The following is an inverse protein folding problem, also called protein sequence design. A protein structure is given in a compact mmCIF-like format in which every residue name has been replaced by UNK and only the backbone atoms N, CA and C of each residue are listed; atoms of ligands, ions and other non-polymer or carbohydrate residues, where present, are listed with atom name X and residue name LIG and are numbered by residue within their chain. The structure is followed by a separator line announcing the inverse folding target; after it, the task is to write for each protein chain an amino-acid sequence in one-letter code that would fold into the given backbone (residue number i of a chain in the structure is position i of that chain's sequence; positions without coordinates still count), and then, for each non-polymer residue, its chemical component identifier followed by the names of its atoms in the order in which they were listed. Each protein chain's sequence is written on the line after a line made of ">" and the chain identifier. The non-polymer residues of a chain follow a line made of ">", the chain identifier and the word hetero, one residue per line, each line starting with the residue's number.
data_IF_377898000969
#
_entry.id   IF_377898000969
#
_cell.length_a   1.000
_cell.length_b   1.000
_cell.length_c   1.000
_cell.angle_alpha   90.00
_cell.angle_beta   90.00
_cell.angle_gamma   90.00
#
_symmetry.space_group_name_H-M   'P 1'
#
loop_
_entity.id
_entity.type
_entity.pdbx_description
1 polymer ?
#
# COMPACT_ATOMS: atom_id res chain seq x y z
N UNK A 1 -27.25 -6.77 -10.90
CA UNK A 1 -26.02 -6.31 -10.94
C UNK A 1 -26.36 -5.48 -10.27
N UNK A 2 -26.68 -4.09 -10.19
CA UNK A 2 -26.72 -2.64 -9.46
C UNK A 2 -27.57 -3.08 -7.94
N UNK A 3 -28.90 -3.88 -7.93
CA UNK A 3 -29.32 -4.51 -6.24
C UNK A 3 -28.40 -5.28 -5.50
N UNK A 4 -27.48 -5.84 -5.92
CA UNK A 4 -26.43 -6.61 -5.44
C UNK A 4 -25.40 -6.30 -4.83
N UNK A 5 -24.84 -5.01 -5.22
CA UNK A 5 -23.79 -4.14 -4.63
C UNK A 5 -24.51 -3.25 -3.63
N UNK A 6 -26.14 -2.64 -3.74
CA UNK A 6 -26.53 -1.87 -3.05
C UNK A 6 -27.39 -2.89 -1.79
N UNK A 7 -27.52 -3.56 -1.82
CA UNK A 7 -27.82 -4.72 -0.76
C UNK A 7 -26.67 -5.41 -0.05
N UNK A 8 -25.65 -5.41 -0.64
CA UNK A 8 -24.22 -5.58 0.05
C UNK A 8 -23.54 -4.39 0.68
N UNK A 9 -23.49 -3.14 0.12
CA UNK A 9 -23.01 -1.85 1.20
C UNK A 9 -24.18 -1.39 1.70
N UNK A 10 -25.43 -2.09 1.38
CA UNK A 10 -26.70 -1.59 3.02
C UNK A 10 -26.35 -3.09 4.17
N UNK A 11 -25.70 -4.06 3.75
CA UNK A 11 -25.42 -4.67 5.14
C UNK A 11 -24.24 -4.56 5.74
N UNK A 12 -23.12 -3.81 5.16
CA UNK A 12 -22.01 -2.94 5.74
C UNK A 12 -22.50 -1.96 6.71
N UNK A 13 -23.54 -1.21 6.32
CA UNK A 13 -24.08 0.22 7.17
C UNK A 13 -25.06 -0.38 7.94
N UNK A 14 -26.00 -1.42 7.78
CA UNK A 14 -26.86 -1.99 8.96
C UNK A 14 -25.79 -2.97 10.03
N UNK A 15 -24.88 -2.38 10.29
CA UNK A 15 -24.25 -3.18 11.77
C UNK A 15 -24.94 -2.94 12.59
N UNK A 16 -25.20 -4.18 13.15
CA UNK A 16 -26.39 -3.57 14.38
C UNK A 16 -25.30 -2.72 15.67
N UNK A 17 -25.83 -1.62 16.12
CA UNK A 17 -25.83 -0.89 17.35
C UNK A 17 -24.51 -1.83 18.14
N UNK A 18 -23.03 -1.24 18.16
CA UNK A 18 -22.10 -1.95 18.62
C UNK A 18 -22.48 -2.56 19.91
N UNK A 19 -22.72 -3.84 20.48
CA UNK A 19 -23.08 -4.25 21.63
C UNK A 19 -22.42 -4.51 22.66
N UNK A 20 -22.55 -3.68 23.73
CA UNK A 20 -20.93 -3.71 24.77
C UNK A 20 -20.26 -4.75 24.80
N UNK A 21 -19.45 -4.80 24.06
CA UNK A 21 -18.47 -5.34 23.93
C UNK A 21 -17.54 -5.68 25.23
N UNK A 22 -17.80 -7.05 26.18
CA UNK A 22 -17.47 -7.05 27.29
C UNK A 22 -15.71 -8.28 26.87
N UNK A 23 -14.73 -6.77 26.98
CA UNK A 23 -13.43 -7.43 27.24
C UNK A 23 -13.26 -8.66 27.74
N UNK A 24 -13.42 -9.55 27.77
CA UNK A 24 -12.29 -11.33 28.14
C UNK A 24 -10.91 -10.45 27.92
N UNK A 25 -10.07 -10.55 28.69
CA UNK A 25 -8.62 -10.28 28.66
C UNK A 25 -8.66 -12.40 28.30
N UNK A 26 -7.88 -12.03 27.42
CA UNK A 26 -7.71 -13.58 27.75
C UNK A 26 -6.80 -13.68 28.23
N UNK A 27 -6.92 -14.64 29.27
CA UNK A 27 -5.89 -14.89 30.26
C UNK A 27 -4.57 -15.48 29.74
N UNK A 28 -3.94 -14.62 29.53
CA UNK A 28 -2.48 -15.05 29.05
C UNK A 28 -1.14 -14.99 30.31
N UNK A 29 -1.60 -16.49 30.43
CA UNK A 29 -0.58 -17.48 31.57
C UNK A 29 0.51 -16.86 31.34
N UNK A 30 1.43 -16.49 32.40
CA UNK A 30 2.65 -15.53 32.13
C UNK A 30 3.61 -16.46 31.57
N UNK A 31 4.01 -16.34 30.17
CA UNK A 31 4.94 -16.47 29.57
C UNK A 31 6.35 -15.76 30.30
N UNK A 32 6.45 -16.24 30.74
CA UNK A 32 8.04 -15.67 31.50
C UNK A 32 8.97 -16.46 30.57
N UNK A 33 9.20 -15.26 29.72
CA UNK A 33 9.93 -16.12 28.64
C UNK A 33 11.42 -15.33 29.39
N UNK A 34 12.27 -15.63 30.21
CA UNK A 34 13.66 -15.60 30.68
C UNK A 34 14.57 -14.78 29.28
N UNK A 35 14.63 -14.13 29.26
CA UNK A 35 15.49 -13.07 27.96
C UNK A 35 16.84 -13.35 28.84
N UNK A 36 17.80 -14.60 28.11
CA UNK A 36 19.29 -14.61 28.03
C UNK A 36 19.39 -13.95 27.31
N UNK A 37 20.32 -12.45 27.81
CA UNK A 37 21.67 -11.66 26.83
C UNK A 37 22.38 -12.75 26.48
N UNK A 38 22.52 -13.22 25.08
CA UNK A 38 23.86 -13.97 25.00
C UNK A 38 24.58 -12.40 23.93
N UNK A 39 25.22 -11.89 24.32
CA UNK A 39 26.14 -10.66 23.36
C UNK A 39 27.26 -11.23 22.43
N UNK A 40 26.81 -11.59 21.74
CA UNK A 40 28.30 -12.30 20.68
C UNK A 40 28.69 -11.08 19.70
N UNK A 41 30.22 -11.00 19.82
CA UNK A 41 30.68 -9.70 18.72
C UNK A 41 30.06 -9.78 17.08
N UNK A 42 30.16 -8.84 17.09
CA UNK A 42 30.10 -9.27 14.96
C UNK A 42 31.62 -9.30 14.40
N UNK A 43 31.53 -9.62 14.00
CA UNK A 43 32.93 -9.72 13.07
C UNK A 43 32.71 -9.11 11.84
N UNK A 44 33.57 -8.34 10.96
CA UNK A 44 33.18 -7.57 10.02
C UNK A 44 33.20 -8.81 8.69
N UNK A 45 32.59 -8.55 7.58
CA UNK A 45 32.36 -9.40 6.49
C UNK A 45 32.87 -8.38 5.37
N UNK A 46 34.02 -9.17 4.84
CA UNK A 46 34.89 -8.54 4.16
C UNK A 46 34.32 -8.66 2.68
N UNK A 47 34.58 -7.21 1.89
CA UNK A 47 33.87 -6.58 0.99
C UNK A 47 34.55 -7.68 -0.79
N UNK A 48 33.76 -8.46 -1.48
CA UNK A 48 34.23 -8.92 -2.40
C UNK A 48 33.92 -8.14 -3.13
N UNK A 49 35.35 -7.27 -3.72
CA UNK A 49 34.51 -6.51 -5.30
C UNK A 49 34.60 -7.07 -6.68
N UNK A 50 33.18 -7.28 -7.46
CA UNK A 50 33.01 -8.24 -8.30
C UNK A 50 33.37 -6.79 -9.60
N UNK A 51 34.79 -7.08 -10.19
CA UNK A 51 34.99 -6.36 -11.56
C UNK A 51 34.62 -6.84 -12.52
N UNK A 52 33.19 -6.85 -13.23
CA UNK A 52 32.64 -7.05 -14.62
C UNK A 52 33.42 -6.48 -15.94
N UNK A 53 34.20 -7.36 -16.28
CA UNK A 53 34.55 -6.75 -17.23
C UNK A 53 33.94 -7.08 -18.89
N UNK A 54 33.59 -5.99 -19.11
CA UNK A 54 32.71 -5.41 -20.27
C UNK A 54 33.45 -6.10 -21.58
N UNK A 55 33.07 -6.73 -22.05
CA UNK A 55 33.72 -7.46 -23.63
C UNK A 55 33.19 -6.51 -24.35
N UNK A 56 33.39 -6.14 -25.61
CA UNK A 56 33.27 -5.13 -26.91
C UNK A 56 32.27 -6.40 -27.59
N UNK A 57 30.74 -5.76 -28.08
CA UNK A 57 30.03 -6.63 -29.05
C UNK A 57 30.73 -6.75 -30.47
N UNK A 58 30.78 -7.40 -31.24
CA UNK A 58 30.72 -7.39 -32.51
C UNK A 58 29.39 -7.36 -33.08
N UNK A 59 29.66 -6.59 -34.02
CA UNK A 59 28.06 -6.48 -35.16
C UNK A 59 27.96 -7.32 -35.93
N UNK A 60 26.84 -8.17 -35.44
CA UNK A 60 26.11 -9.09 -36.63
C UNK A 60 25.26 -8.79 -37.37
N UNK A 61 25.59 -8.29 -38.76
CA UNK A 61 24.42 -8.78 -39.47
C UNK A 61 23.59 -8.78 -39.82
N UNK A 62 23.34 -7.83 -40.55
CA UNK A 62 22.09 -7.29 -41.69
C UNK A 62 21.23 -8.48 -42.23
N UNK A 63 20.11 -9.12 -41.44
CA UNK A 63 18.97 -9.85 -41.95
C UNK A 63 18.11 -9.52 -42.50
N UNK A 64 18.48 -9.76 -43.75
CA UNK A 64 17.51 -9.72 -45.05
C UNK A 64 15.60 -9.73 -44.50
N UNK A 65 14.94 -8.72 -44.36
CA UNK A 65 13.29 -8.67 -44.33
C UNK A 65 12.66 -9.35 -44.95
N UNK A 66 12.38 -10.30 -44.99
CA UNK A 66 11.28 -11.27 -45.65
C UNK A 66 10.00 -10.79 -45.57
N UNK A 67 9.29 -9.88 -46.49
CA UNK A 67 7.68 -9.27 -46.45
C UNK A 67 7.13 -10.31 -46.59
N UNK A 68 6.28 -11.06 -45.33
CA UNK A 68 5.26 -11.76 -45.49
C UNK A 68 3.99 -10.76 -45.25
N UNK A 69 3.27 -10.97 -46.34
CA UNK A 69 2.14 -10.99 -46.32
C UNK A 69 1.16 -11.44 -45.28
N UNK A 70 0.88 -10.80 -43.70
CA UNK A 70 -0.26 -11.03 -43.02
C UNK A 70 -1.45 -10.49 -43.69
N UNK A 71 -2.65 -11.37 -44.08
CA UNK A 71 -3.78 -11.23 -44.34
C UNK A 71 -4.62 -10.89 -42.71
N UNK A 72 -5.21 -9.85 -43.09
CA UNK A 72 -5.67 -9.57 -41.54
C UNK A 72 -7.14 -10.41 -41.50
N UNK A 73 -6.71 -11.61 -40.50
CA UNK A 73 -7.98 -12.48 -40.38
C UNK A 73 -9.16 -11.85 -39.00
N UNK A 74 -9.61 -11.29 -39.33
CA UNK A 74 -10.61 -10.70 -39.15
C UNK A 74 -11.04 -11.46 -37.64
N UNK A 75 -10.62 -11.91 -36.40
CA UNK A 75 -11.31 -12.13 -35.18
C UNK A 75 -11.91 -11.38 -33.96
N UNK A 76 -12.43 -10.49 -34.40
CA UNK A 76 -13.05 -9.41 -34.11
C UNK A 76 -13.71 -10.28 -33.00
N UNK A 77 -13.02 -11.20 -31.55
CA UNK A 77 -13.30 -11.29 -30.09
C UNK A 77 -14.07 -9.73 -29.66
N UNK A 78 -15.40 -10.14 -28.86
CA UNK A 78 -16.14 -9.29 -28.68
C UNK A 78 -15.25 -8.76 -27.24
N UNK A 79 -14.10 -7.50 -27.51
CA UNK A 79 -13.76 -6.96 -26.48
C UNK A 79 -14.64 -6.82 -25.57
N UNK A 80 -14.69 -7.14 -24.06
CA UNK A 80 -15.61 -6.28 -23.37
C UNK A 80 -15.86 -5.23 -23.16
N UNK A 81 -17.38 -4.94 -23.69
CA UNK A 81 -17.73 -3.20 -23.34
C UNK A 81 -16.66 -2.47 -21.99
N UNK A 82 -16.13 -1.64 -22.58
CA UNK A 82 -14.77 -0.54 -21.59
C UNK A 82 -15.88 -0.30 -20.39
N UNK A 83 -17.45 -0.49 -20.75
CA UNK A 83 -17.81 0.06 -19.49
C UNK A 83 -18.59 -1.05 -18.51
N UNK A 84 -18.47 -1.87 -19.06
CA UNK A 84 -18.68 -3.32 -17.61
C UNK A 84 -17.84 -3.59 -16.90
N UNK A 85 -16.50 -3.26 -17.36
CA UNK A 85 -15.16 -3.33 -16.98
C UNK A 85 -15.29 -1.94 -15.72
N UNK A 86 -15.56 -0.99 -16.02
CA UNK A 86 -15.85 0.15 -15.06
C UNK A 86 -16.29 -0.08 -13.98
N UNK A 87 -17.84 -0.19 -14.29
CA UNK A 87 -18.70 -0.65 -13.30
C UNK A 87 -17.93 -1.74 -12.72
N UNK A 88 -17.48 -3.19 -12.50
CA UNK A 88 -16.75 -3.82 -12.07
C UNK A 88 -15.93 -3.48 -10.99
N UNK A 89 -14.82 -2.55 -11.89
CA UNK A 89 -13.78 -2.19 -10.89
C UNK A 89 -14.26 -1.08 -9.72
N UNK A 90 -15.22 -0.36 -10.17
CA UNK A 90 -16.27 0.51 -9.29
C UNK A 90 -16.84 0.25 -8.32
N UNK A 91 -17.38 -1.27 -8.64
CA UNK A 91 -18.28 -2.19 -7.30
C UNK A 91 -17.50 -2.66 -6.28
N UNK A 92 -16.27 -2.62 -6.77
CA UNK A 92 -14.74 -3.61 -6.26
C UNK A 92 -14.39 -2.87 -5.40
N UNK A 93 -14.02 -1.63 -6.12
CA UNK A 93 -13.26 -0.10 -5.28
C UNK A 93 -14.49 0.82 -3.88
N UNK A 94 -16.18 0.44 -4.52
CA UNK A 94 -16.60 1.02 -3.75
C UNK A 94 -16.68 -0.46 -2.06
N UNK A 95 -16.58 -1.46 -2.70
CA UNK A 95 -16.81 -2.16 -1.64
C UNK A 95 -15.37 -2.27 -0.63
N UNK A 96 -14.35 -2.30 -1.22
CA UNK A 96 -13.04 -2.40 -0.53
C UNK A 96 -13.14 -1.22 0.56
N UNK A 97 -13.22 0.19 0.09
CA UNK A 97 -13.15 1.43 0.73
C UNK A 97 -14.09 1.19 1.88
N UNK A 98 -15.50 0.81 1.63
CA UNK A 98 -16.33 0.71 2.98
C UNK A 98 -16.20 -0.61 3.67
N UNK A 99 -15.23 -1.70 2.91
CA UNK A 99 -14.79 -2.68 3.87
C UNK A 99 -13.88 -1.79 4.78
N UNK A 100 -12.81 -1.20 4.76
CA UNK A 100 -11.49 -0.48 5.21
C UNK A 100 -12.37 0.31 6.14
N UNK A 101 -13.16 1.03 5.73
CA UNK A 101 -13.43 2.06 6.84
C UNK A 101 -14.19 1.52 8.05
N UNK A 102 -15.25 0.61 7.63
CA UNK A 102 -15.61 -0.20 8.59
C UNK A 102 -15.03 -0.92 9.63
N UNK A 103 -13.46 -1.46 9.28
CA UNK A 103 -12.97 -2.04 9.49
C UNK A 103 -11.91 -1.16 10.98
N UNK A 104 -11.60 -0.35 9.79
CA UNK A 104 -11.03 0.69 10.89
C UNK A 104 -11.33 1.84 12.32
N UNK A 105 -12.90 2.07 12.03
CA UNK A 105 -13.58 2.33 12.57
C UNK A 105 -13.92 1.33 14.16
N UNK A 106 -14.31 0.00 13.59
CA UNK A 106 -14.75 -1.14 14.86
C UNK A 106 -12.91 -1.10 15.77
N UNK A 107 -12.32 -1.60 14.56
CA UNK A 107 -10.93 -1.61 14.78
C UNK A 107 -10.15 -0.67 16.37
N UNK A 108 -10.67 0.76 15.65
CA UNK A 108 -9.72 2.41 16.57
C UNK A 108 -10.82 3.19 17.18
N UNK A 109 -12.28 2.83 17.41
CA UNK A 109 -12.65 3.52 18.06
C UNK A 109 -12.76 2.92 19.71
N UNK A 110 -12.21 2.58 20.23
CA UNK A 110 -11.84 2.36 21.48
C UNK A 110 -10.20 2.05 22.08
N UNK A 111 -9.99 2.60 22.69
CA UNK A 111 -8.57 2.20 23.05
C UNK A 111 -8.51 1.47 24.03
N UNK A 112 -7.59 0.20 24.09
CA UNK A 112 -7.83 -0.65 24.97
C UNK A 112 -7.47 -0.39 26.57
N UNK A 113 -6.09 0.99 26.45
CA UNK A 113 -6.17 1.75 27.98
C UNK A 113 -7.42 2.46 27.88
N UNK A 114 -7.92 2.21 29.22
CA UNK A 114 -8.82 3.15 29.22
C UNK A 114 -8.09 4.74 30.25
N UNK A 115 -6.99 4.79 30.19
CA UNK A 115 -6.53 5.82 30.91
C UNK A 115 -6.56 6.79 29.75
N UNK A 116 -5.63 6.00 28.43
CA UNK A 116 -5.61 6.96 27.18
C UNK A 116 -7.06 7.44 26.58
N UNK A 117 -8.15 6.94 26.47
CA UNK A 117 -9.73 6.71 26.36
C UNK A 117 -10.01 8.13 27.44
N UNK A 118 -9.66 7.80 28.12
CA UNK A 118 -10.71 9.03 29.74
C UNK A 118 -9.53 10.36 29.31
N UNK A 119 -8.49 10.57 28.76
CA UNK A 119 -7.68 11.48 29.19
C UNK A 119 -7.66 12.56 27.49
N UNK A 120 -7.58 11.72 26.00
CA UNK A 120 -7.60 11.93 25.02
C UNK A 120 -8.88 12.71 24.63
N UNK A 121 -10.30 12.15 25.06
CA UNK A 121 -11.51 12.69 24.85
C UNK A 121 -11.71 12.49 23.78
N UNK A 122 -11.50 11.01 22.95
CA UNK A 122 -11.67 10.39 21.80
C UNK A 122 -11.10 10.81 20.53
N UNK A 123 -10.17 12.07 20.95
CA UNK A 123 -9.40 12.70 19.50
C UNK A 123 -8.21 11.73 19.25
N UNK A 124 -7.54 11.33 20.59
CA UNK A 124 -6.01 10.06 19.78
C UNK A 124 -7.26 8.90 18.48
N UNK A 125 -8.38 8.75 19.49
CA UNK A 125 -8.79 7.56 18.67
C UNK A 125 -9.48 7.99 16.95
N UNK A 126 -10.04 9.12 16.75
CA UNK A 126 -10.05 10.01 15.64
C UNK A 126 -9.18 9.83 14.57
N UNK A 127 -7.83 10.81 15.29
CA UNK A 127 -7.01 10.78 14.57
C UNK A 127 -6.16 9.32 14.06
N UNK A 128 -5.71 8.52 14.74
CA UNK A 128 -6.00 7.15 14.23
C UNK A 128 -7.07 6.28 13.43
N UNK A 129 -7.88 6.85 13.57
CA UNK A 129 -8.34 5.91 12.04
C UNK A 129 -8.40 6.76 10.94
N UNK A 130 -8.49 8.63 11.17
CA UNK A 130 -8.18 9.32 9.99
C UNK A 130 -6.71 8.58 9.64
N UNK A 131 -5.76 8.46 10.29
CA UNK A 131 -4.32 7.96 10.13
C UNK A 131 -4.44 6.55 8.91
N UNK A 132 -5.80 6.08 9.96
CA UNK A 132 -5.70 4.59 9.07
C UNK A 132 -6.51 4.73 7.68
N UNK A 133 -7.26 5.79 7.11
CA UNK A 133 -8.08 5.70 5.89
C UNK A 133 -7.09 6.52 4.83
N UNK A 134 -6.12 7.80 5.45
CA UNK A 134 -6.00 8.43 4.64
C UNK A 134 -4.40 8.26 3.52
N UNK A 135 -3.92 7.09 3.90
CA UNK A 135 -3.04 6.37 2.63
C UNK A 135 -3.93 5.48 2.01
N UNK A 136 -4.78 4.44 2.74
CA UNK A 136 -5.76 3.32 1.81
C UNK A 136 -6.67 3.51 0.51
N UNK A 137 -7.50 4.72 1.59
CA UNK A 137 -8.39 5.12 0.32
C UNK A 137 -7.99 5.99 -0.81
N UNK A 138 -6.95 6.86 -1.25
CA UNK A 138 -6.64 7.26 -1.88
C UNK A 138 -5.79 6.02 -3.06
N UNK A 139 -5.26 5.36 -2.55
CA UNK A 139 -4.64 4.07 -3.13
C UNK A 139 -5.70 3.49 -4.01
N UNK A 140 -7.17 2.93 -2.83
CA UNK A 140 -7.90 2.02 -3.85
C UNK A 140 -8.52 2.67 -4.76
N UNK A 141 -8.88 3.85 -4.65
CA UNK A 141 -9.23 4.74 -6.00
C UNK A 141 -8.74 5.16 -7.00
N UNK A 142 -7.17 5.47 -6.46
CA UNK A 142 -6.34 5.39 -7.88
C UNK A 142 -6.12 4.38 -8.63
N UNK A 143 -6.23 3.16 -7.77
CA UNK A 143 -5.81 2.03 -8.09
C UNK A 143 -7.09 1.84 -9.41
N UNK A 144 -8.15 1.55 -8.68
CA UNK A 144 -9.58 1.13 -9.64
C UNK A 144 -9.64 2.24 -10.98
N UNK A 145 -9.47 3.44 -10.38
CA UNK A 145 -9.25 3.99 -11.57
C UNK A 145 -8.38 3.46 -12.76
N UNK A 146 -7.34 3.84 -12.87
CA UNK A 146 -5.99 3.04 -13.05
C UNK A 146 -6.04 2.13 -14.21
N UNK A 147 -7.12 1.23 -13.55
CA UNK A 147 -7.03 -0.41 -14.00
C UNK A 147 -8.76 -0.29 -15.07
N UNK A 148 -9.39 0.88 -14.34
CA UNK A 148 -10.98 0.98 -15.24
C UNK A 148 -10.48 2.06 -16.58
N UNK A 149 -9.40 2.46 -16.40
CA UNK A 149 -9.21 3.74 -18.00
C UNK A 149 -8.49 2.20 -18.82
N UNK A 150 -9.23 3.04 -20.32
CA UNK A 150 -8.34 2.39 -21.25
C UNK A 150 -7.04 2.37 -21.26
N UNK A 151 -6.54 1.75 -21.96
CA UNK A 151 -4.52 1.65 -22.16
C UNK A 151 -4.71 1.37 -23.67
N UNK A 152 -4.38 2.52 -24.08
CA UNK A 152 -4.48 3.19 -25.39
C UNK A 152 -2.98 2.86 -26.01
N UNK A 153 -1.98 2.48 -24.71
CA UNK A 153 -0.75 2.31 -25.31
C UNK A 153 -0.35 1.12 -24.59
N UNK A 154 1.08 0.63 -25.14
CA UNK A 154 1.51 -0.58 -24.55
C UNK A 154 2.35 -0.30 -23.00
N UNK A 155 2.72 1.07 -22.61
CA UNK A 155 3.04 1.30 -21.34
C UNK A 155 1.64 1.03 -20.05
N UNK A 156 0.79 1.66 -20.95
CA UNK A 156 -0.22 1.09 -19.96
C UNK A 156 -1.05 0.05 -19.72
N UNK A 157 -0.70 -0.79 -20.73
CA UNK A 157 -0.88 -2.26 -20.56
C UNK A 157 0.09 -3.16 -19.08
N UNK A 158 1.58 -2.47 -19.40
CA UNK A 158 1.99 -2.86 -18.37
C UNK A 158 2.00 -2.21 -17.25
N UNK A 159 1.52 -1.44 -16.97
CA UNK A 159 1.32 -0.59 -15.42
C UNK A 159 0.33 -1.43 -15.20
N UNK A 160 -1.26 -1.73 -16.00
CA UNK A 160 -2.39 -1.97 -15.47
C UNK A 160 -2.10 -3.33 -14.79
N UNK A 161 -1.36 -4.40 -15.57
CA UNK A 161 -0.47 -5.57 -15.11
C UNK A 161 0.12 -5.43 -13.84
N UNK A 162 0.68 -4.35 -13.48
CA UNK A 162 1.54 -4.06 -12.34
C UNK A 162 0.98 -4.21 -10.97
N UNK A 163 -0.11 -3.19 -11.48
CA UNK A 163 -1.13 -2.64 -10.64
C UNK A 163 -2.27 -3.49 -10.51
N UNK A 164 -2.60 -4.54 -11.35
CA UNK A 164 -3.27 -5.59 -10.70
C UNK A 164 -2.57 -6.75 -9.70
N UNK A 165 -1.32 -6.94 -9.83
CA UNK A 165 -0.79 -7.75 -8.84
C UNK A 165 -0.68 -6.75 -8.09
N UNK A 166 -0.45 -5.34 -7.43
CA UNK A 166 -0.36 -4.61 -6.35
C UNK A 166 -1.20 -5.22 -5.63
N UNK A 167 -2.18 -4.94 -6.46
CA UNK A 167 -4.00 -4.79 -5.65
C UNK A 167 -4.16 -6.09 -5.38
N UNK A 168 -3.85 -7.13 -5.87
CA UNK A 168 -4.46 -8.77 -5.81
C UNK A 168 -3.31 -9.16 -4.60
N UNK A 169 -1.99 -8.68 -4.38
CA UNK A 169 -1.20 -8.72 -3.35
C UNK A 169 -1.82 -7.93 -2.07
N UNK A 170 -2.07 -6.71 -2.20
CA UNK A 170 -2.72 -5.39 -1.12
C UNK A 170 -3.77 -6.52 -0.39
N UNK A 171 -4.90 -6.79 -1.44
CA UNK A 171 -6.24 -7.25 -1.06
C UNK A 171 -5.96 -8.83 -0.35
N UNK A 172 -5.01 -9.40 -1.06
CA UNK A 172 -4.89 -10.97 -0.44
C UNK A 172 -4.40 -10.63 1.18
N UNK A 173 -3.22 -9.89 1.18
CA UNK A 173 -2.91 -9.19 2.54
C UNK A 173 -3.85 -9.03 3.91
N UNK A 174 -4.43 -8.09 3.25
CA UNK A 174 -5.92 -7.64 4.25
C UNK A 174 -7.05 -9.00 4.41
N UNK A 175 -7.05 -9.44 3.29
CA UNK A 175 -8.12 -10.70 3.69
C UNK A 175 -7.28 -11.54 4.71
N UNK A 176 -6.09 -11.76 4.44
CA UNK A 176 -5.83 -13.01 5.67
C UNK A 176 -5.27 -12.20 7.11
N UNK A 177 -5.03 -10.86 6.83
CA UNK A 177 -5.43 -10.61 8.43
C UNK A 177 -6.31 -10.51 9.18
N UNK A 178 -7.19 -10.47 8.23
CA UNK A 178 -8.83 -10.30 9.07
C UNK A 178 -9.30 -11.08 9.29
N UNK A 179 -9.06 -12.12 8.16
CA UNK A 179 -9.55 -13.81 8.45
C UNK A 179 -8.75 -14.50 9.41
N UNK A 180 -7.37 -14.35 9.57
CA UNK A 180 -6.41 -15.30 10.66
C UNK A 180 -6.58 -14.22 11.38
N UNK A 181 -7.41 -13.17 11.66
CA UNK A 181 -6.77 -12.27 13.23
C UNK A 181 -6.53 -12.76 14.66
N UNK A 182 -6.57 -13.46 14.96
CA UNK A 182 -6.04 -14.56 15.96
C UNK A 182 -4.26 -14.13 15.70
N UNK A 183 -3.72 -15.04 14.76
CA UNK A 183 -2.24 -15.16 14.21
C UNK A 183 -1.73 -13.37 14.02
N UNK A 184 -2.49 -12.50 13.91
CA UNK A 184 -2.40 -11.35 13.37
C UNK A 184 -2.57 -10.20 13.98
N UNK A 185 -3.41 -10.29 15.37
CA UNK A 185 -3.64 -9.31 16.31
C UNK A 185 -3.26 -9.63 17.34
N UNK A 186 -2.27 -9.09 18.11
CA UNK A 186 -1.97 -9.78 19.41
C UNK A 186 -3.70 -9.14 20.55
N UNK A 187 -3.86 -10.10 20.74
CA UNK A 187 -4.96 -10.19 21.94
C UNK A 187 -6.00 -9.73 21.89
N UNK A 188 -6.63 -9.19 21.29
CA UNK A 188 -8.42 -9.07 20.81
C UNK A 188 -9.31 -9.33 19.65
N UNK A 189 -10.57 -10.02 20.26
CA UNK A 189 -11.54 -9.90 19.41
C UNK A 189 -12.63 -8.41 18.97
N UNK A 190 -11.57 -8.05 18.16
CA UNK A 190 -12.31 -6.47 18.12
C UNK A 190 -13.39 -6.84 16.62
N UNK A 191 -13.57 -7.65 16.52
CA UNK A 191 -14.48 -8.17 15.28
C UNK A 191 -15.41 -9.28 15.68
N UNK A 192 -16.81 -9.08 15.40
CA UNK A 192 -17.47 -10.19 15.56
C UNK A 192 -16.95 -11.58 14.41
N UNK A 193 -17.54 -12.18 14.50
CA UNK A 193 -17.77 -13.57 13.58
C UNK A 193 -17.85 -13.23 12.00
N UNK A 194 -19.11 -12.57 12.02
CA UNK A 194 -19.70 -12.18 10.96
C UNK A 194 -19.10 -11.24 9.93
N UNK A 195 -18.83 -10.18 11.18
CA UNK A 195 -18.06 -9.16 10.18
C UNK A 195 -16.77 -9.33 9.79
N UNK A 196 -16.33 -10.17 10.28
CA UNK A 196 -14.77 -11.21 9.67
C UNK A 196 -14.57 -11.62 7.86
N UNK A 197 -15.74 -12.39 8.70
CA UNK A 197 -16.40 -13.22 7.29
C UNK A 197 -16.69 -12.18 6.14
N UNK A 198 -17.07 -11.46 6.05
CA UNK A 198 -17.98 -10.54 5.24
C UNK A 198 -16.59 -9.70 4.80
N UNK A 199 -15.95 -8.94 5.99
CA UNK A 199 -14.35 -8.25 5.11
C UNK A 199 -13.40 -9.16 4.78
N UNK A 200 -13.58 -10.31 4.99
CA UNK A 200 -12.36 -11.32 4.31
C UNK A 200 -12.68 -11.57 3.05
N UNK A 201 -13.98 -11.77 2.92
CA UNK A 201 -14.66 -12.09 1.54
C UNK A 201 -14.55 -10.97 0.40
N UNK A 202 -14.56 -9.81 0.69
CA UNK A 202 -15.06 -8.43 0.17
C UNK A 202 -13.38 -8.44 -0.60
N UNK A 203 -12.38 -8.52 0.44
CA UNK A 203 -10.76 -8.17 0.10
C UNK A 203 -10.59 -9.59 -0.59
N UNK A 204 -10.89 -10.81 -0.40
CA UNK A 204 -10.58 -11.94 -1.05
C UNK A 204 -11.24 -12.27 -2.68
N UNK A 205 -12.54 -11.87 -2.85
CA UNK A 205 -12.84 -11.70 -4.01
C UNK A 205 -12.10 -10.24 -5.05
N UNK A 206 -11.82 -9.83 -4.26
CA UNK A 206 -11.19 -8.37 -4.69
C UNK A 206 -9.74 -8.55 -5.33
N UNK A 207 -9.10 -9.93 -4.60
CA UNK A 207 -7.90 -9.93 -4.92
C UNK A 207 -8.10 -11.01 -5.74
N UNK A 208 -8.86 -12.22 -5.67
CA UNK A 208 -8.75 -13.22 -7.21
C UNK A 208 -9.61 -12.21 -9.21
N UNK A 209 -10.34 -11.25 -8.55
CA UNK A 209 -10.83 -10.57 -9.69
C UNK A 209 -9.65 -9.29 -10.05
N UNK A 210 -8.98 -8.92 -8.83
CA UNK A 210 -7.35 -8.73 -9.70
C UNK A 210 -6.42 -9.23 -10.49
N UNK A 211 -6.36 -10.45 -10.08
CA UNK A 211 -5.85 -11.96 -10.45
C UNK A 211 -5.50 -12.69 -11.68
N UNK A 212 -7.07 -12.55 -12.02
CA UNK A 212 -7.60 -12.89 -13.34
C UNK A 212 -7.70 -11.45 -14.58
N UNK A 213 -7.49 -10.19 -13.79
CA UNK A 213 -7.27 -9.08 -14.62
C UNK A 213 -5.60 -8.89 -15.25
N UNK A 214 -5.03 -9.22 -14.19
CA UNK A 214 -3.46 -9.50 -14.48
C UNK A 214 -3.40 -10.68 -15.19
N UNK A 215 -3.43 -11.70 -15.34
CA UNK A 215 -3.61 -12.79 -15.93
C UNK A 215 -3.59 -13.19 -17.53
N UNK A 216 -5.23 -12.18 -17.43
CA UNK A 216 -5.84 -11.60 -19.20
C UNK A 216 -4.56 -10.95 -19.82
N UNK A 217 -3.84 -10.05 -18.80
CA UNK A 217 -2.87 -8.93 -19.94
C UNK A 217 -1.64 -9.97 -20.07
N UNK A 218 -1.72 -10.62 -21.01
CA UNK A 218 -0.76 -11.71 -21.56
C UNK A 218 -0.30 -10.54 -22.77
N UNK A 219 0.18 -9.41 -22.71
CA UNK A 219 0.95 -8.85 -23.40
C UNK A 219 2.43 -9.59 -23.22
N UNK A 220 3.16 -10.02 -24.59
CA UNK A 220 4.54 -10.43 -25.23
C UNK A 220 5.08 -9.41 -24.45
N UNK A 221 5.75 -10.18 -23.65
CA UNK A 221 7.41 -9.52 -23.00
C UNK A 221 8.26 -9.32 -23.90
N UNK A 222 7.99 -8.14 -24.84
CA UNK A 222 8.83 -8.10 -25.60
C UNK A 222 10.05 -6.79 -25.10
N UNK A 223 10.95 -7.82 -25.04
CA UNK A 223 12.41 -6.95 -24.73
C UNK A 223 12.39 -5.48 -24.67
N UNK A 224 11.88 -5.36 -23.34
CA UNK A 224 11.85 -3.67 -22.64
C UNK A 224 13.33 -3.27 -22.28
N UNK A 225 14.25 -3.43 -23.30
CA UNK A 225 15.24 -3.15 -23.27
C UNK A 225 15.12 -1.18 -23.46
N UNK A 226 14.56 -0.85 -22.77
CA UNK A 226 14.28 0.56 -23.07
C UNK A 226 15.89 1.44 -22.73
N UNK A 227 15.72 2.36 -23.85
CA UNK A 227 17.24 2.86 -23.36
C UNK A 227 17.99 3.05 -22.14
N UNK A 228 19.15 3.48 -21.92
CA UNK A 228 19.71 3.17 -20.55
C UNK A 228 19.20 4.43 -19.63
N UNK A 229 18.21 4.25 -18.26
CA UNK A 229 17.74 4.76 -17.97
C UNK A 229 18.67 6.43 -17.27
N UNK A 230 18.09 7.40 -18.12
CA UNK A 230 18.64 9.12 -17.88
C UNK A 230 18.16 9.32 -16.27
N UNK A 231 19.00 8.65 -15.22
CA UNK A 231 18.21 9.21 -13.92
C UNK A 231 17.82 10.41 -13.51
N UNK A 232 16.53 10.77 -14.00
CA UNK A 232 16.14 12.44 -13.62
C UNK A 232 15.77 12.44 -12.01
N UNK A 233 15.63 13.18 -11.76
CA UNK A 233 15.24 13.66 -10.21
C UNK A 233 14.21 13.23 -9.84
N UNK A 234 12.96 13.03 -10.59
CA UNK A 234 11.28 12.46 -10.39
C UNK A 234 11.89 10.70 -9.86
N UNK A 235 12.38 10.34 -11.21
CA UNK A 235 12.63 8.90 -10.98
C UNK A 235 13.94 8.59 -9.84
N UNK A 236 14.60 8.79 -9.49
CA UNK A 236 15.37 8.70 -8.50
C UNK A 236 14.64 9.03 -7.02
N UNK A 237 13.49 10.04 -7.01
CA UNK A 237 12.93 10.32 -6.08
C UNK A 237 11.97 8.90 -5.98
N UNK A 238 11.10 8.12 -7.02
CA UNK A 238 10.14 6.94 -7.09
C UNK A 238 11.06 6.20 -7.33
N UNK A 239 12.01 5.92 -7.12
CA UNK A 239 12.85 4.70 -6.23
C UNK A 239 13.82 4.66 -5.31
N UNK A 240 13.57 5.75 -4.75
CA UNK A 240 14.15 5.98 -3.06
C UNK A 240 12.94 5.52 -2.26
N UNK A 241 11.21 6.16 -2.75
CA UNK A 241 10.19 5.99 -2.41
C UNK A 241 9.57 4.45 -2.26
N UNK A 242 10.23 4.04 -3.74
CA UNK A 242 9.90 2.18 -3.34
C UNK A 242 10.64 1.60 -2.80
N UNK A 243 11.66 1.49 -2.82
CA UNK A 243 12.67 0.95 -1.93
C UNK A 243 12.12 1.18 -0.51
N UNK A 244 11.98 2.34 0.13
CA UNK A 244 11.29 2.56 1.10
C UNK A 244 10.28 2.00 1.66
N UNK A 245 9.11 1.64 0.61
CA UNK A 245 7.87 1.05 1.14
C UNK A 245 7.90 0.02 1.16
N UNK A 246 8.90 -0.62 -0.10
CA UNK A 246 9.12 -2.09 0.19
C UNK A 246 9.56 -2.58 1.13
N UNK A 247 10.37 -1.96 1.83
CA UNK A 247 11.10 -2.57 3.04
C UNK A 247 9.98 -2.13 4.43
N UNK A 248 9.10 -1.10 4.53
CA UNK A 248 8.13 -1.16 5.47
C UNK A 248 6.98 -1.96 4.90
N UNK A 249 6.75 -2.56 4.08
CA UNK A 249 5.87 -3.50 3.71
C UNK A 249 6.58 -4.98 4.03
N UNK A 250 7.56 -5.16 4.11
CA UNK A 250 8.45 -6.78 4.83
C UNK A 250 8.44 -6.78 6.14
N UNK A 251 9.18 -5.19 6.45
CA UNK A 251 9.58 -5.28 7.42
C UNK A 251 8.55 -5.80 8.88
N UNK A 252 7.13 -5.42 9.08
CA UNK A 252 5.73 -6.62 9.82
C UNK A 252 5.83 -8.18 9.61
N UNK A 253 6.80 -8.93 8.92
CA UNK A 253 6.73 -10.05 8.43
C UNK A 253 7.63 -10.75 9.26
N UNK A 254 9.49 -9.90 9.64
CA UNK A 254 10.24 -10.45 10.30
C UNK A 254 10.48 -9.60 11.11
N UNK A 255 9.78 -8.51 11.65
CA UNK A 255 10.18 -8.29 12.84
C UNK A 255 8.57 -8.20 14.08
N UNK A 256 9.03 -8.53 15.14
CA UNK A 256 7.85 -8.36 16.09
C UNK A 256 7.42 -6.42 16.55
N UNK A 257 6.08 -6.69 17.31
CA UNK A 257 5.74 -5.44 17.91
C UNK A 257 6.82 -4.79 18.97
N UNK A 258 6.69 -3.50 18.92
CA UNK A 258 6.64 -2.63 18.37
C UNK A 258 6.64 -2.42 17.26
N UNK A 259 8.05 -2.77 16.41
CA UNK A 259 8.73 -2.28 15.03
C UNK A 259 7.91 -2.48 14.70
N UNK A 260 6.89 -3.71 13.96
CA UNK A 260 6.16 -3.90 12.71
C UNK A 260 4.94 -2.98 12.63
N UNK A 261 4.66 -1.79 13.92
CA UNK A 261 3.48 -0.73 13.73
C UNK A 261 4.29 0.11 13.17
N UNK A 262 5.37 0.77 12.83
CA UNK A 262 5.75 1.65 12.46
C UNK A 262 5.40 2.36 11.12
N UNK A 263 5.49 2.33 10.21
CA UNK A 263 4.49 2.69 8.62
C UNK A 263 3.48 3.34 8.93
N UNK A 264 2.60 3.07 10.31
CA UNK A 264 1.06 3.49 9.69
C UNK A 264 1.20 3.72 11.57
N UNK A 265 1.81 3.78 12.68
CA UNK A 265 1.43 3.76 13.70
C UNK A 265 -0.02 3.91 14.09
N UNK A 266 -0.18 2.49 14.05
CA UNK A 266 -2.12 2.35 14.30
C UNK A 266 -1.92 0.97 15.08
N UNK A 267 -1.05 1.07 16.19
CA UNK A 267 -0.94 0.11 17.33
C UNK A 267 -0.94 -1.62 16.73
N UNK A 268 -1.19 -2.18 17.68
CA UNK A 268 -1.58 -3.93 17.17
C UNK A 268 -2.62 -4.12 16.37
N UNK A 269 -3.23 -3.44 16.15
CA UNK A 269 -4.91 -3.62 15.71
C UNK A 269 -4.73 -3.73 14.30
N UNK A 270 -4.01 -2.96 13.63
CA UNK A 270 -4.21 -3.06 11.99
C UNK A 270 -3.15 -2.45 11.29
N UNK A 271 -2.09 -2.73 12.11
CA UNK A 271 -0.48 -2.31 11.84
C UNK A 271 -0.36 -3.35 10.88
N UNK A 272 -0.34 -4.71 10.54
CA UNK A 272 0.00 -5.65 9.81
C UNK A 272 -1.31 -5.37 8.76
N UNK A 273 -2.66 -5.01 8.60
CA UNK A 273 -3.35 -5.15 7.76
C UNK A 273 -2.99 -4.15 6.52
N UNK A 274 -2.30 -2.87 7.31
CA UNK A 274 -2.15 -1.64 6.56
C UNK A 274 -0.79 -1.75 6.22
N UNK A 275 0.06 -2.93 5.66
CA UNK A 275 0.86 -3.42 4.84
C UNK A 275 0.72 -4.11 3.54
N UNK A 276 -0.39 -3.90 3.76
CA UNK A 276 -1.40 -4.52 2.22
C UNK A 276 -1.20 -2.98 1.08
N UNK A 277 -1.79 -2.34 1.82
CA UNK A 277 -1.59 -0.89 1.42
C UNK A 277 -0.37 -0.40 0.85
N UNK A 278 0.80 -0.10 1.97
CA UNK A 278 2.28 -0.20 1.63
C UNK A 278 2.85 -0.82 0.59
N UNK A 279 2.00 -1.63 0.29
CA UNK A 279 2.57 -2.88 -0.64
C UNK A 279 2.20 -1.90 -2.11
N UNK A 280 0.91 -1.94 -1.64
CA UNK A 280 0.32 -1.29 -3.09
C UNK A 280 1.08 0.08 -3.30
N UNK A 281 1.19 1.03 -2.33
CA UNK A 281 1.78 2.28 -2.35
C UNK A 281 3.36 1.85 -3.50
N UNK A 282 4.32 0.96 -2.96
CA UNK A 282 5.30 0.42 -3.24
C UNK A 282 5.11 0.40 -4.80
N UNK A 283 3.90 -0.59 -5.54
CA UNK A 283 3.87 -1.18 -6.67
C UNK A 283 3.87 0.20 -7.45
N UNK A 284 2.50 0.98 -7.11
CA UNK A 284 2.59 2.76 -7.62
C UNK A 284 3.61 3.25 -7.90
N UNK A 285 4.56 3.47 -7.25
CA UNK A 285 6.05 4.14 -6.92
C UNK A 285 6.56 3.64 -7.90
N UNK A 286 6.66 2.19 -7.95
CA UNK A 286 7.24 1.50 -8.94
C UNK A 286 6.96 1.41 -10.77
N UNK A 287 5.60 1.77 -10.51
CA UNK A 287 4.83 1.89 -11.53
C UNK A 287 5.57 3.78 -12.56
N UNK A 288 5.06 4.29 -11.24
CA UNK A 288 5.66 5.76 -11.45
C UNK A 288 7.28 6.13 -11.50
N UNK A 289 8.26 5.51 -11.23
CA UNK A 289 9.42 5.32 -11.78
C UNK A 289 9.55 4.85 -13.21
N UNK A 290 9.06 3.96 -13.43
CA UNK A 290 9.47 3.60 -14.95
C UNK A 290 8.30 4.58 -15.86
N UNK A 291 7.53 5.39 -15.26
CA UNK A 291 6.60 6.42 -16.24
C UNK A 291 8.05 7.93 -16.01
N UNK A 292 8.13 7.68 -15.56
CA UNK A 292 9.52 8.66 -15.14
C UNK A 292 10.69 8.80 -15.94
N UNK A 293 11.36 7.07 -16.13
CA UNK A 293 12.73 6.69 -16.72
C UNK A 293 12.15 7.11 -18.53
N UNK A 294 10.50 6.60 -18.59
CA UNK A 294 10.08 6.80 -20.03
C UNK A 294 10.04 8.33 -20.44
N UNK A 295 10.07 9.11 -19.92
CA UNK A 295 9.28 10.52 -19.72
C UNK A 295 7.97 10.60 -19.69
N UNK A 296 7.18 9.83 -19.79
CA UNK A 296 5.67 9.73 -19.89
C UNK A 296 4.48 10.33 -18.50
N UNK A 297 5.38 10.51 -17.71
CA UNK A 297 4.17 11.08 -16.26
C UNK A 297 3.25 12.01 -16.81
N UNK A 298 3.26 12.72 -17.82
CA UNK A 298 2.41 13.91 -18.04
C UNK A 298 1.30 13.40 -19.24
N UNK A 299 2.32 12.43 -20.23
CA UNK A 299 1.49 12.00 -21.66
C UNK A 299 0.64 10.71 -20.88
N UNK A 300 0.68 9.78 -20.32
CA UNK A 300 -0.03 8.99 -19.80
C UNK A 300 -1.25 9.55 -19.04
N UNK A 301 -2.39 9.29 -18.75
CA UNK A 301 -3.38 10.16 -17.68
C UNK A 301 -3.52 8.95 -16.64
N UNK A 302 -2.70 7.71 -17.17
CA UNK A 302 -2.69 6.38 -15.41
C UNK A 302 -1.66 6.77 -14.51
N UNK A 303 -0.63 7.70 -15.49
CA UNK A 303 0.42 8.17 -14.12
C UNK A 303 0.18 9.18 -13.56
N UNK A 304 -0.57 10.04 -14.11
CA UNK A 304 -1.42 11.74 -13.15
C UNK A 304 -2.35 10.83 -12.37
N UNK A 305 -2.88 10.23 -12.39
CA UNK A 305 -3.92 9.80 -11.82
C UNK A 305 -3.37 9.36 -10.59
N UNK A 306 -2.19 8.38 -10.28
CA UNK A 306 -1.44 7.58 -10.10
C UNK A 306 -0.70 7.91 -9.10
N UNK A 307 0.22 9.38 -9.73
CA UNK A 307 0.78 10.36 -8.88
C UNK A 307 -0.21 11.29 -8.04
N UNK A 308 -1.16 11.70 -8.45
CA UNK A 308 -2.12 12.49 -8.15
C UNK A 308 -2.84 11.68 -6.70
N UNK A 309 -2.75 10.61 -6.56
CA UNK A 309 -3.52 9.60 -5.37
C UNK A 309 -2.34 8.70 -4.62
N UNK A 310 -1.03 8.64 -5.16
CA UNK A 310 -0.03 8.06 -4.20
C UNK A 310 0.43 9.86 -3.59
N UNK A 311 0.26 10.73 -4.13
CA UNK A 311 0.82 11.72 -3.57
C UNK A 311 -0.34 12.38 -2.19
N UNK A 312 -0.89 12.58 -2.53
CA UNK A 312 -2.00 12.77 -1.66
C UNK A 312 -2.05 12.04 -0.40
N UNK A 313 -2.06 10.63 -0.37
CA UNK A 313 -1.93 10.07 0.34
C UNK A 313 -0.87 9.52 0.87
N UNK A 314 0.06 9.87 0.46
CA UNK A 314 1.40 9.80 1.28
C UNK A 314 1.58 11.51 2.14
N UNK A 315 1.11 12.41 1.68
CA UNK A 315 0.89 13.94 2.11
C UNK A 315 0.25 13.72 3.58
N UNK A 316 -0.98 13.13 3.26
CA UNK A 316 -1.70 13.38 4.11
C UNK A 316 -1.41 12.63 5.40
N UNK A 317 -0.76 11.04 5.09
CA UNK A 317 -0.61 10.43 6.13
C UNK A 317 0.75 10.93 7.20
N UNK A 318 1.83 11.87 5.95
CA UNK A 318 2.91 12.22 6.79
C UNK A 318 2.37 13.39 7.52
N UNK A 319 1.91 14.17 7.09
CA UNK A 319 1.29 15.45 7.92
C UNK A 319 0.09 14.68 9.49
N UNK A 320 -0.23 13.60 9.27
CA UNK A 320 -0.67 12.94 10.57
C UNK A 320 0.01 12.15 11.58
N UNK A 321 0.95 12.12 10.92
CA UNK A 321 2.06 11.18 11.84
C UNK A 321 2.89 12.38 12.09
N UNK A 322 3.13 13.08 11.55
CA UNK A 322 4.11 14.00 12.11
C UNK A 322 3.44 14.76 13.14
N UNK A 323 1.90 15.22 12.93
CA UNK A 323 1.09 16.14 13.90
C UNK A 323 0.75 15.12 15.58
N UNK A 324 0.85 14.12 15.32
CA UNK A 324 0.76 12.99 16.50
C UNK A 324 2.24 12.95 16.87
N UNK A 325 3.67 12.94 16.18
CA UNK A 325 5.12 13.18 16.90
C UNK A 325 4.94 14.47 18.13
N UNK A 326 4.19 15.61 16.73
CA UNK A 326 4.03 17.37 17.48
C UNK A 326 3.48 17.08 19.09
N UNK A 327 2.32 16.30 18.79
CA UNK A 327 1.62 16.23 20.22
C UNK A 327 0.35 16.26 20.01
N UNK A 328 -0.76 16.69 18.59
CA UNK A 328 -2.31 17.15 18.18
C UNK A 328 -2.75 16.29 19.30
N UNK A 329 -2.42 14.71 19.46
CA UNK A 329 -3.30 14.21 20.04
C UNK A 329 -3.41 14.07 21.55
N UNK A 330 -2.60 15.14 22.40
CA UNK A 330 -1.99 15.30 23.84
C UNK A 330 -1.16 14.22 24.24
N UNK A 331 -0.44 13.53 23.18
CA UNK A 331 1.11 12.68 23.69
C UNK A 331 2.06 12.42 22.75
N UNK A 332 2.83 13.61 22.38
CA UNK A 332 3.70 13.79 21.37
C UNK A 332 5.17 14.64 22.06
N UNK A 333 6.02 14.69 21.26
CA UNK A 333 7.54 15.66 22.00
C UNK A 333 7.18 16.84 22.33
N UNK A 334 6.62 17.59 21.63
CA UNK A 334 7.08 19.07 21.40
C UNK A 334 5.59 20.05 22.57
N UNK A 335 4.16 19.09 21.96
CA UNK A 335 3.13 19.82 22.90
C UNK A 335 2.95 19.46 24.34
N UNK A 336 1.98 19.74 25.01
CA UNK A 336 1.96 19.66 26.73
C UNK A 336 1.01 18.92 26.89
N UNK A 337 1.38 17.06 27.52
CA UNK A 337 0.67 16.33 27.75
C UNK A 337 1.46 15.45 28.40
N UNK A 338 0.90 13.68 28.42
CA UNK A 338 1.75 12.56 28.86
C UNK A 338 3.03 12.65 28.42
N UNK A 339 3.05 12.91 26.87
CA UNK A 339 4.20 12.26 26.26
C UNK A 339 4.17 11.62 25.25
N UNK A 340 5.27 11.48 24.23
CA UNK A 340 4.90 10.46 23.03
C UNK A 340 5.39 8.98 23.59
N UNK A 341 5.90 8.61 24.86
CA UNK A 341 6.37 7.51 25.84
C UNK A 341 4.75 6.64 26.26
N UNK A 342 4.07 7.87 26.53
CA UNK A 342 2.27 6.59 27.19
C UNK A 342 1.82 6.53 25.75
N UNK A 343 1.34 7.48 25.10
CA UNK A 343 1.13 6.92 24.08
C UNK A 343 1.32 6.18 22.79
N UNK A 344 2.79 6.31 22.84
CA UNK A 344 3.49 5.65 21.07
C UNK A 344 4.35 4.79 21.18
N UNK A 345 4.28 4.26 22.30
CA UNK A 345 5.43 2.98 23.28
C UNK A 345 6.43 2.77 22.27
N UNK A 346 5.86 2.60 20.87
CA UNK A 346 6.13 2.10 18.95
C UNK A 346 7.19 2.71 18.70
N UNK A 347 6.73 4.68 18.84
CA UNK A 347 7.43 5.16 17.99
C UNK A 347 9.28 5.98 18.93
N UNK A 348 9.13 5.67 20.20
CA UNK A 348 10.05 5.63 21.40
C UNK A 348 10.81 4.47 21.61
N UNK A 349 10.74 3.34 21.53
CA UNK A 349 11.35 2.41 21.25
C UNK A 349 12.16 2.14 20.29
N UNK A 350 11.51 2.47 19.13
CA UNK A 350 12.27 2.60 17.46
C UNK A 350 12.69 3.77 16.85
N UNK A 351 12.96 4.64 17.22
CA UNK A 351 12.51 6.68 16.57
C UNK A 351 13.54 6.62 15.29
N UNK A 352 14.63 6.38 15.11
CA UNK A 352 15.27 6.03 14.23
C UNK A 352 14.32 5.28 12.89
N UNK A 353 13.89 4.41 12.94
CA UNK A 353 13.01 3.62 12.04
C UNK A 353 11.56 4.09 12.03
N UNK A 354 10.72 5.12 12.66
CA UNK A 354 9.83 5.97 13.06
C UNK A 354 10.17 6.85 11.62
N UNK A 355 11.34 7.88 12.18
CA UNK A 355 11.95 9.16 11.38
C UNK A 355 11.92 8.25 10.03
N UNK A 356 12.81 7.63 9.53
CA UNK A 356 12.88 6.57 8.21
C UNK A 356 11.63 6.61 7.43
N UNK A 357 10.64 6.35 8.46
CA UNK A 357 9.17 5.77 7.92
C UNK A 357 8.58 7.27 7.39
N UNK A 358 8.51 8.39 7.81
CA UNK A 358 8.36 9.85 8.13
C UNK A 358 8.69 10.63 7.06
N UNK A 359 10.13 10.41 6.82
CA UNK A 359 11.10 10.65 5.58
C UNK A 359 10.57 9.76 4.29
N UNK A 360 10.46 8.70 4.04
CA UNK A 360 10.13 7.49 3.18
C UNK A 360 8.51 8.27 2.56
N UNK A 361 7.87 8.42 3.43
CA UNK A 361 6.31 8.67 2.76
C UNK A 361 6.69 10.52 2.33
N UNK A 362 7.52 11.58 2.83
CA UNK A 362 8.09 12.85 2.43
C UNK A 362 8.46 12.55 1.23
N UNK A 363 9.23 11.89 0.95
CA UNK A 363 9.80 11.68 -0.22
C UNK A 363 8.84 11.52 -1.56
N UNK A 364 8.00 10.35 -1.66
CA UNK A 364 6.79 10.21 -2.12
C UNK A 364 5.90 11.03 -2.40
N UNK A 365 5.32 11.93 -1.26
CA UNK A 365 5.11 13.38 -1.65
C UNK A 365 5.85 14.39 -2.23
N UNK A 366 6.87 14.49 -2.17
CA UNK A 366 7.65 15.57 -3.03
C UNK A 366 7.62 14.94 -4.34
N UNK A 367 8.03 13.69 -4.69
CA UNK A 367 8.24 13.12 -6.13
C UNK A 367 6.61 13.22 -7.07
N UNK A 368 5.72 12.93 -6.03
CA UNK A 368 4.42 13.29 -6.39
C UNK A 368 3.76 14.55 -6.81
N UNK A 369 4.51 15.34 -6.31
CA UNK A 369 3.88 17.14 -6.12
C UNK A 369 5.06 18.03 -7.19
N UNK A 370 6.21 17.99 -7.07
CA UNK A 370 7.24 18.32 -8.12
C UNK A 370 6.96 18.51 -9.78
N UNK A 371 6.72 18.88 -9.86
CA UNK A 371 6.28 20.05 -11.66
C UNK A 371 7.42 19.01 -12.41
N UNK A 372 7.13 18.67 -13.47
CA UNK A 372 8.08 17.54 -14.08
C UNK A 372 8.44 19.25 -15.18
N UNK A 373 9.93 19.25 -14.95
CA UNK A 373 9.84 20.32 -15.71
C UNK A 373 10.28 19.80 -17.51
N UNK A 374 9.75 20.68 -18.53
CA UNK A 374 10.07 20.59 -19.74
C UNK A 374 11.67 20.59 -20.22
N UNK A 375 12.48 20.50 -19.34
CA UNK A 375 13.57 20.47 -19.55
C UNK A 375 13.91 18.77 -19.16
N UNK A 376 13.28 17.93 -19.11
CA UNK A 376 13.63 16.95 -18.78
C UNK A 376 12.82 15.81 -19.89
N UNK A 377 11.55 16.76 -20.70
CA UNK A 377 10.95 16.20 -21.96
C UNK A 377 12.07 16.13 -23.10
N UNK A 378 12.68 17.40 -22.73
CA UNK A 378 13.78 17.80 -24.62
C UNK A 378 14.89 16.82 -24.44
N UNK A 379 15.72 16.40 -23.11
CA UNK A 379 16.54 15.64 -23.11
C UNK A 379 16.23 13.69 -23.62
#
# INVERSE_FOLDING_TARGET
>A
MARISFLFVAAIFSIPKASTFSLKPINTRTITTRARLHSRPFSPVSSVFFSVRKRPLEPTSTRLLSSRDETPTSEFALAPSSKILKYAYGVICISCAAAWIATSKVALSFHPDPIINAQSLGRHNLLTILQALVLPLPLIFGSAWSLASEARCEAAKIVRRQLHWGVAAACAYTAAAVGWAPAFSCGYHLFDLNFRKVVAATFGIAALAACGGGMQSEGHAINCHGPAATGGLHSSLYSIGRAGLTFFTAMPLFVSFPRAAIPAILGKRLSRSFVGFTALAAVMSHCLKRGADRKQLNEVPIYQKMRLTLGIGSALHFILVMGKALGVDGGGLLLPGDGLWINYPAMTAVPYTALVSMLVFGVVTVASFVPVTEQESLQ
#
